data_IF_914389263562
#
_entry.id   IF_914389263562
#
_cell.length_a   1.000
_cell.length_b   1.000
_cell.length_c   1.000
_cell.angle_alpha   90.00
_cell.angle_beta   90.00
_cell.angle_gamma   90.00
#
_symmetry.space_group_name_H-M   'P 1'
#
loop_
_entity.id
_entity.type
_entity.pdbx_description
1 polymer ?
#
# COMPACT_ATOMS: atom_id res chain seq x y z
N UNK A 1 3.92 -12.60 -9.16
CA UNK A 1 3.97 -10.80 -10.05
C UNK A 1 5.26 -10.15 -9.42
N UNK A 2 5.57 -9.23 -10.34
CA UNK A 2 7.32 -8.72 -9.81
C UNK A 2 6.25 -7.55 -8.98
N UNK A 3 5.85 -6.53 -9.94
CA UNK A 3 5.02 -5.43 -8.97
C UNK A 3 3.75 -5.43 -8.97
N UNK A 4 2.72 -4.54 -8.02
CA UNK A 4 1.51 -4.19 -8.10
C UNK A 4 1.58 -3.12 -7.91
N UNK A 5 1.28 -1.87 -8.04
CA UNK A 5 0.01 -0.28 -8.08
C UNK A 5 -1.07 -0.26 -7.45
N UNK A 6 -1.10 -0.01 -5.92
CA UNK A 6 -2.32 0.35 -5.60
C UNK A 6 -2.31 1.68 -5.43
N UNK A 7 -3.24 2.22 -6.26
CA UNK A 7 -3.50 3.85 -6.05
C UNK A 7 -2.42 4.57 -6.41
N UNK A 8 -2.04 5.66 -6.46
CA UNK A 8 -1.11 6.10 -7.07
C UNK A 8 0.50 5.94 -6.80
N UNK A 9 0.29 5.58 -4.97
CA UNK A 9 1.64 6.31 -3.61
C UNK A 9 2.08 4.90 -3.40
N UNK A 10 1.88 3.70 -4.07
CA UNK A 10 1.85 2.57 -3.38
C UNK A 10 1.86 1.46 -4.10
N UNK A 11 3.92 0.82 -4.15
CA UNK A 11 3.82 0.00 -5.32
C UNK A 11 4.63 -1.14 -3.94
N UNK A 12 3.49 -2.81 -4.31
CA UNK A 12 4.01 -3.68 -3.18
C UNK A 12 5.14 -4.26 -4.82
N UNK A 13 5.88 -4.98 -3.99
CA UNK A 13 7.30 -5.76 -5.32
C UNK A 13 7.21 -7.54 -4.19
N UNK A 14 7.37 -8.24 -5.29
CA UNK A 14 7.35 -9.50 -5.03
C UNK A 14 5.76 -10.41 -4.55
N UNK A 15 4.99 -9.54 -5.18
CA UNK A 15 3.52 -10.26 -4.61
C UNK A 15 3.20 -11.58 -4.94
N UNK A 16 3.25 -12.51 -4.08
CA UNK A 16 1.97 -13.60 -4.47
C UNK A 16 1.12 -13.56 -5.53
N UNK A 17 0.40 -14.05 -6.36
CA UNK A 17 -0.57 -13.69 -7.30
C UNK A 17 -1.10 -15.10 -7.55
N UNK A 18 -2.24 -15.98 -7.50
CA UNK A 18 -3.12 -16.83 -8.30
C UNK A 18 -3.63 -16.29 -9.56
N UNK A 19 -3.31 -16.64 -10.56
CA UNK A 19 -3.64 -16.15 -12.38
C UNK A 19 -4.99 -17.39 -12.38
N UNK A 20 -5.68 -16.83 -12.09
CA UNK A 20 -7.60 -17.58 -12.51
C UNK A 20 -7.64 -17.11 -14.23
N UNK A 21 -7.28 -18.50 -14.99
CA UNK A 21 -8.24 -18.11 -16.50
C UNK A 21 -9.33 -17.55 -16.55
N UNK A 22 -9.65 -16.36 -17.31
CA UNK A 22 -10.98 -16.09 -17.74
C UNK A 22 -10.97 -14.44 -17.58
N UNK A 23 -12.54 -13.91 -17.61
CA UNK A 23 -13.05 -12.59 -17.26
C UNK A 23 -12.88 -12.84 -15.32
N UNK A 24 -11.58 -11.96 -14.66
CA UNK A 24 -11.53 -12.30 -13.52
C UNK A 24 -11.23 -10.91 -12.54
N UNK A 25 -12.25 -11.10 -11.59
CA UNK A 25 -11.88 -9.53 -10.82
C UNK A 25 -10.70 -9.54 -10.16
N UNK A 26 -10.02 -8.18 -10.09
CA UNK A 26 -8.88 -8.35 -9.39
C UNK A 26 -9.11 -8.56 -7.87
N UNK A 27 -8.42 -9.29 -7.39
CA UNK A 27 -8.99 -9.64 -6.00
C UNK A 27 -7.42 -9.60 -5.34
N UNK A 28 -7.67 -8.53 -4.60
CA UNK A 28 -5.96 -8.31 -3.81
C UNK A 28 -5.97 -9.57 -2.01
N UNK A 29 -5.02 -10.04 -2.04
CA UNK A 29 -5.36 -11.14 -0.93
C UNK A 29 -4.64 -10.25 0.27
N UNK A 30 -4.79 -10.85 1.45
CA UNK A 30 -4.49 -10.07 2.89
C UNK A 30 -2.77 -10.48 2.93
N UNK A 31 -2.26 -11.51 1.88
CA UNK A 31 -1.01 -12.09 1.80
C UNK A 31 -0.08 -10.87 1.65
N UNK A 32 -0.69 -10.09 0.32
CA UNK A 32 -0.01 -8.83 0.20
C UNK A 32 -0.16 -7.62 0.79
N UNK A 33 -1.39 -7.32 1.51
CA UNK A 33 -1.78 -5.89 2.09
C UNK A 33 -0.64 -5.99 3.56
N UNK A 34 -0.27 -7.36 3.98
CA UNK A 34 0.39 -7.47 4.89
C UNK A 34 1.77 -6.85 4.56
N UNK A 35 2.43 -6.66 3.44
CA UNK A 35 3.61 -6.01 3.21
C UNK A 35 3.68 -4.35 3.24
N UNK A 36 1.98 -3.76 3.11
CA UNK A 36 2.01 -2.35 3.56
C UNK A 36 1.51 -2.49 5.28
N UNK A 37 1.46 -3.29 6.22
CA UNK A 37 0.93 -3.16 7.35
C UNK A 37 1.83 -2.00 8.04
N UNK A 38 1.23 -1.47 9.04
CA UNK A 38 -0.13 -1.86 9.59
C UNK A 38 -1.30 -0.64 8.10
N UNK A 39 -2.35 -1.09 8.24
CA UNK A 39 -3.29 -1.02 7.36
C UNK A 39 -4.67 -1.53 8.60
N UNK A 40 -6.01 -0.04 7.14
CA UNK A 40 -7.09 -0.10 7.70
C UNK A 40 -8.05 -0.55 6.39
N UNK A 41 -8.73 -0.92 6.02
CA UNK A 41 -9.49 -1.46 5.50
C UNK A 41 -11.41 -0.95 5.89
N UNK A 42 -12.05 -0.17 5.26
CA UNK A 42 -13.11 0.58 5.79
C UNK A 42 -14.22 0.36 4.50
N UNK A 43 -15.06 -0.37 5.20
CA UNK A 43 -16.42 -1.04 4.16
C UNK A 43 -17.29 -0.11 3.34
N UNK A 44 -17.82 1.08 4.38
CA UNK A 44 -18.67 2.12 4.44
C UNK A 44 -18.04 3.39 4.96
N UNK A 45 -17.68 4.35 4.34
CA UNK A 45 -17.43 4.35 3.07
C UNK A 45 -16.03 3.61 3.01
N UNK A 46 -16.20 3.35 1.90
CA UNK A 46 -15.34 2.26 1.01
C UNK A 46 -13.56 3.27 1.03
N UNK A 47 -12.69 2.38 1.58
CA UNK A 47 -11.60 3.64 1.96
C UNK A 47 -10.31 2.26 2.28
N UNK A 48 -8.97 2.12 1.70
CA UNK A 48 -8.01 1.62 2.21
C UNK A 48 -6.79 2.33 2.24
N UNK A 49 -6.01 2.44 3.58
CA UNK A 49 -5.64 3.29 4.44
C UNK A 49 -4.32 1.87 4.20
N UNK A 50 -3.25 2.75 3.96
CA UNK A 50 -1.57 1.68 3.89
C UNK A 50 -0.67 2.57 4.71
N UNK A 51 0.24 2.35 5.70
CA UNK A 51 1.23 3.19 6.18
C UNK A 51 2.59 2.91 5.93
N UNK A 52 3.00 1.89 5.40
CA UNK A 52 3.91 1.65 5.46
C UNK A 52 4.45 1.38 3.73
N UNK A 53 4.05 2.24 3.01
CA UNK A 53 4.04 1.78 1.44
C UNK A 53 5.06 3.23 0.93
N UNK A 54 6.00 2.40 -0.14
CA UNK A 54 7.04 2.34 -1.18
C UNK A 54 6.68 3.31 -2.20
N UNK A 55 6.70 4.67 -2.15
CA UNK A 55 6.76 5.03 -3.76
C UNK A 55 7.79 4.86 -4.41
N UNK A 56 8.10 4.14 -5.59
CA UNK A 56 9.15 3.58 -6.32
C UNK A 56 9.78 4.97 -6.37
N UNK A 57 9.39 5.95 -6.39
CA UNK A 57 9.78 7.38 -6.77
C UNK A 57 11.43 7.75 -5.87
N UNK A 58 11.41 6.99 -5.18
CA UNK A 58 13.39 6.50 -4.55
C UNK A 58 13.30 8.06 -3.28
N UNK A 59 11.75 9.01 -3.22
CA UNK A 59 11.75 10.07 -2.72
C UNK A 59 11.49 9.60 -1.22
N UNK A 60 12.12 9.33 -0.39
CA UNK A 60 11.80 9.19 1.05
C UNK A 60 11.22 10.78 1.49
N UNK A 61 10.09 10.73 1.39
CA UNK A 61 9.35 11.97 2.08
C UNK A 61 9.37 12.16 3.93
N UNK A 62 10.10 12.75 3.80
CA UNK A 62 11.15 13.00 5.55
C UNK A 62 9.55 12.96 6.37
N UNK A 63 10.15 12.64 7.87
CA UNK A 63 8.99 12.90 8.65
C UNK A 63 8.22 14.06 9.02
N UNK A 64 7.60 14.65 9.41
CA UNK A 64 6.70 15.56 10.12
C UNK A 64 7.92 16.20 10.91
N UNK A 65 8.53 17.65 10.76
CA UNK A 65 9.12 18.28 11.45
C UNK A 65 8.34 18.82 12.68
N UNK A 66 8.95 18.05 13.78
CA UNK A 66 8.21 18.52 14.88
C UNK A 66 9.14 20.06 15.51
N UNK A 67 8.40 21.28 15.31
CA UNK A 67 8.67 22.35 16.25
C UNK A 67 9.00 21.88 17.30
N UNK A 68 9.66 21.75 18.20
CA UNK A 68 9.88 21.80 19.57
C UNK A 68 9.48 23.59 20.17
N UNK A 69 9.09 23.63 21.12
CA UNK A 69 8.02 25.27 21.45
C UNK A 69 9.73 25.33 22.08
N UNK A 70 10.38 26.72 21.66
CA UNK A 70 11.32 27.27 22.71
C UNK A 70 10.96 28.19 23.69
N UNK A 71 10.96 27.80 24.90
CA UNK A 71 11.01 29.09 26.08
C UNK A 71 10.00 29.33 26.16
#
# INVERSE_FOLDING_TARGET
ISRLDIGERCTLRDVEAAVFPGKTRQILGLSALRKAAPFTFSIDPPQLVLANCVTDDGTDMAAPTRVAASQ
#
